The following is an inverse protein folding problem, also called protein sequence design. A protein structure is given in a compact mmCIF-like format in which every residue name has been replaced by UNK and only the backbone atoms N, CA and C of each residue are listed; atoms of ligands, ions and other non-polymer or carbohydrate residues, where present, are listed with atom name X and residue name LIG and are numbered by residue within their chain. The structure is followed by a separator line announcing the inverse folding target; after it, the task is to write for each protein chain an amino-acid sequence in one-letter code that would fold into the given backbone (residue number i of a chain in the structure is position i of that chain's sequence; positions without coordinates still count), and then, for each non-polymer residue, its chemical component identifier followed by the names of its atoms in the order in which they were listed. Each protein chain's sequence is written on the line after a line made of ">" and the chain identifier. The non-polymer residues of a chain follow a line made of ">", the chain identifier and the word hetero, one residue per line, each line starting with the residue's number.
data_IF_876617235105
#
_entry.id   IF_876617235105
#
_cell.length_a   1.000
_cell.length_b   1.000
_cell.length_c   1.000
_cell.angle_alpha   90.00
_cell.angle_beta   90.00
_cell.angle_gamma   90.00
#
_symmetry.space_group_name_H-M   'P 1'
#
loop_
_entity.id
_entity.type
_entity.pdbx_description
1 polymer ?
#
# COMPACT_ATOMS: atom_id res chain seq x y z
N UNK A 1 18.28 2.90 -19.34
CA UNK A 1 16.76 2.21 -18.74
C UNK A 1 16.47 2.92 -17.17
N UNK A 2 15.84 3.43 -16.85
CA UNK A 2 15.15 3.92 -15.23
C UNK A 2 13.93 3.18 -15.04
N UNK A 3 14.23 1.95 -14.36
CA UNK A 3 12.95 1.26 -13.61
C UNK A 3 12.65 2.23 -12.73
N UNK A 4 12.05 3.45 -12.95
CA UNK A 4 11.97 4.41 -11.92
C UNK A 4 11.05 4.06 -10.79
N UNK A 5 11.87 4.24 -9.65
CA UNK A 5 11.61 3.74 -7.67
C UNK A 5 9.76 4.22 -8.15
N UNK A 6 9.11 5.46 -8.72
CA UNK A 6 7.76 6.04 -8.98
C UNK A 6 7.33 4.16 -9.50
N UNK A 7 7.23 3.77 -10.63
CA UNK A 7 6.87 2.63 -11.05
C UNK A 7 6.16 1.58 -10.10
N UNK A 8 6.59 1.47 -9.08
CA UNK A 8 6.78 0.26 -7.70
C UNK A 8 5.76 0.70 -6.87
N UNK A 9 5.69 2.24 -6.23
CA UNK A 9 4.75 3.04 -5.60
C UNK A 9 3.81 3.06 -6.30
N UNK A 10 3.87 3.15 -7.59
CA UNK A 10 2.23 3.47 -8.57
C UNK A 10 1.62 2.03 -8.66
N UNK A 11 2.67 0.62 -8.78
CA UNK A 11 2.03 -0.68 -8.51
C UNK A 11 1.57 -0.87 -6.95
N UNK A 12 2.26 -0.25 -6.08
CA UNK A 12 1.22 -0.77 -4.74
C UNK A 12 -0.05 0.31 -4.87
N UNK A 13 -0.15 1.51 -5.39
CA UNK A 13 -0.78 1.87 -5.06
C UNK A 13 -2.16 1.55 -5.18
N UNK A 14 -2.11 0.98 -6.84
CA UNK A 14 -3.02 0.65 -7.24
C UNK A 14 -3.42 -1.44 -6.96
N UNK A 15 -2.75 -1.91 -6.52
CA UNK A 15 -2.47 -2.81 -5.97
C UNK A 15 -3.56 -3.19 -4.72
N UNK A 16 -2.93 -2.26 -3.79
CA UNK A 16 -4.00 -1.97 -2.33
C UNK A 16 -5.50 -1.66 -2.98
N UNK A 17 -5.64 -0.30 -3.49
CA UNK A 17 -6.92 -0.14 -4.31
C UNK A 17 -7.60 -1.62 -4.88
N UNK A 18 -7.24 -2.15 -5.61
CA UNK A 18 -7.77 -3.25 -6.25
C UNK A 18 -7.96 -4.50 -5.27
N UNK A 19 -7.15 -4.81 -4.47
CA UNK A 19 -7.46 -5.86 -3.72
C UNK A 19 -8.09 -5.60 -1.95
N UNK A 20 -7.44 -4.47 -1.80
CA UNK A 20 -8.24 -3.87 -0.24
C UNK A 20 -7.73 -4.53 0.72
N UNK A 21 -7.06 -5.14 0.87
CA UNK A 21 -6.42 -5.39 2.10
C UNK A 21 -6.99 -4.96 3.32
N UNK A 22 -7.34 -5.91 4.62
CA UNK A 22 -8.33 -5.53 5.44
C UNK A 22 -7.49 -5.32 6.55
N UNK A 23 -6.10 -5.21 6.31
CA UNK A 23 -4.98 -5.58 7.68
C UNK A 23 -3.64 -4.92 7.29
N UNK A 24 -3.00 -3.78 7.79
CA UNK A 24 -1.81 -4.10 7.53
C UNK A 24 -0.90 -4.76 6.91
N UNK A 25 -0.99 -5.81 8.11
CA UNK A 25 -0.28 -7.25 7.73
C UNK A 25 -0.45 -8.05 6.40
N UNK A 26 -1.78 -7.87 6.52
CA UNK A 26 -1.81 -7.75 4.58
C UNK A 26 -1.73 -7.35 3.53
N UNK A 27 -1.92 -6.10 3.67
CA UNK A 27 -1.58 -4.96 2.73
C UNK A 27 0.35 -5.37 2.47
N UNK A 28 0.96 -5.84 3.69
CA UNK A 28 2.50 -5.76 3.70
C UNK A 28 3.19 -6.85 3.34
N UNK A 29 2.34 -8.27 3.47
CA UNK A 29 2.46 -9.64 2.58
C UNK A 29 1.91 -9.39 1.14
N UNK A 30 0.99 -8.97 0.80
CA UNK A 30 0.89 -8.41 -0.90
C UNK A 30 1.72 -7.64 -1.83
N UNK A 31 2.02 -6.49 -1.09
CA UNK A 31 3.05 -5.80 -1.50
C UNK A 31 4.32 -6.65 -1.81
N UNK A 32 5.06 -6.95 -0.53
CA UNK A 32 6.05 -8.20 -1.01
C UNK A 32 5.86 -9.08 -1.77
N UNK A 33 5.09 -9.90 -1.92
CA UNK A 33 4.52 -11.16 -2.77
C UNK A 33 4.34 -10.70 -4.41
N UNK A 34 3.75 -9.62 -4.68
CA UNK A 34 3.30 -9.21 -6.16
C UNK A 34 5.03 -8.47 -6.43
N UNK A 35 5.24 -7.08 -5.49
CA UNK A 35 6.12 -6.13 -6.41
C UNK A 35 7.46 -6.60 -6.33
N UNK A 36 7.94 -7.84 -5.34
CA UNK A 36 9.16 -8.27 -5.21
C UNK A 36 10.11 -7.42 -4.06
N UNK A 37 9.30 -6.57 -2.68
CA UNK A 37 10.45 -5.68 -1.93
C UNK A 37 10.59 -6.21 -0.78
N UNK A 38 11.31 -5.71 0.12
CA UNK A 38 11.10 -6.08 1.53
C UNK A 38 10.43 -5.67 2.00
N UNK A 39 9.91 -6.29 3.19
CA UNK A 39 9.18 -5.91 4.12
C UNK A 39 9.28 -4.27 4.80
N UNK A 40 10.22 -3.43 5.17
CA UNK A 40 10.64 -2.29 5.12
C UNK A 40 10.11 -1.52 4.23
N UNK A 41 10.89 -1.84 2.61
CA UNK A 41 10.08 -0.99 1.62
C UNK A 41 8.55 -0.79 1.66
N UNK A 42 7.76 -2.31 1.79
CA UNK A 42 6.35 -2.45 1.87
C UNK A 42 5.75 -1.60 2.96
N UNK A 43 6.01 -1.40 4.07
CA UNK A 43 5.41 -0.68 5.02
C UNK A 43 5.82 0.74 4.87
N UNK A 44 7.06 1.79 4.37
CA UNK A 44 7.09 2.78 3.22
C UNK A 44 6.26 3.38 2.46
N UNK A 45 5.93 2.54 1.58
CA UNK A 45 4.89 2.53 0.26
C UNK A 45 3.51 2.63 1.42
N UNK A 46 2.97 1.91 2.20
CA UNK A 46 1.65 2.17 3.31
C UNK A 46 1.81 3.37 3.65
N UNK A 47 3.28 3.79 4.45
CA UNK A 47 2.88 5.21 5.30
C UNK A 47 2.97 5.74 3.65
N UNK A 48 3.46 6.15 2.60
CA UNK A 48 3.55 7.06 1.48
C UNK A 48 1.56 7.28 1.31
N UNK A 49 1.36 5.92 0.80
CA UNK A 49 -0.32 5.58 0.59
C UNK A 49 -1.08 6.46 1.74
N UNK A 50 -1.06 6.22 3.25
CA UNK A 50 -1.77 6.87 3.94
C UNK A 50 -1.68 8.35 4.23
N UNK A 51 -0.27 9.00 3.78
CA UNK A 51 0.12 9.89 3.29
C UNK A 51 -0.45 10.91 2.88
N UNK A 52 -1.17 10.46 1.44
CA UNK A 52 -1.30 10.16 0.18
C UNK A 52 -3.06 10.23 0.45
N UNK A 53 -3.74 9.98 1.79
CA UNK A 53 -5.17 9.89 1.98
C UNK A 53 -5.63 8.69 1.02
N UNK A 54 -5.06 7.33 0.67
CA UNK A 54 -4.97 6.21 0.67
C UNK A 54 -5.96 5.92 0.77
N UNK A 55 -5.52 4.98 1.98
CA UNK A 55 -5.49 4.31 3.18
C UNK A 55 -5.55 4.71 4.48
N UNK A 56 -5.68 4.72 5.78
CA UNK A 56 -5.82 4.90 7.10
C UNK A 56 -5.81 3.71 7.86
N UNK A 57 -4.35 3.59 8.34
CA UNK A 57 -4.53 2.60 9.67
C UNK A 57 -4.99 2.95 10.76
N UNK A 58 -5.63 1.97 11.48
CA UNK A 58 -6.54 1.88 12.69
C UNK A 58 -5.15 1.97 13.75
N UNK A 59 -5.35 1.99 15.26
CA UNK A 59 -4.03 1.24 16.13
C UNK A 59 -4.74 -0.44 16.59
N UNK A 60 -5.93 -0.71 15.64
CA UNK A 60 -5.75 -2.30 15.46
C UNK A 60 -4.93 -2.75 14.85
N UNK A 61 -4.44 -2.33 13.85
CA UNK A 61 -3.75 -2.94 12.77
C UNK A 61 -5.02 -3.10 11.60
N UNK A 62 -6.62 -2.74 11.12
CA UNK A 62 -6.86 -2.63 10.33
C UNK A 62 -6.32 -1.35 9.62
N UNK A 63 -7.10 -1.73 8.31
CA UNK A 63 -7.00 -0.56 7.44
C UNK A 63 -8.71 -0.26 6.82
N UNK A 64 -8.84 0.96 7.00
CA UNK A 64 -9.67 1.86 6.86
C UNK A 64 -9.44 2.57 5.53
N UNK A 65 -10.34 2.48 3.92
CA UNK A 65 -10.34 3.29 3.06
C UNK A 65 -10.62 4.43 3.12
N UNK A 66 -10.61 5.78 3.37
CA UNK A 66 -11.25 6.88 2.89
C UNK A 66 -11.68 6.53 1.52
N UNK A 67 -12.90 6.36 1.43
CA UNK A 67 -13.53 6.43 0.09
C UNK A 67 -14.40 8.12 0.15
N UNK A 68 -13.20 8.41 -0.82
CA UNK A 68 -12.92 9.77 -1.19
C UNK A 68 -13.61 9.78 -2.58
N UNK A 69 -15.21 9.89 -2.26
CA UNK A 69 -16.24 10.35 -3.32
C UNK A 69 -16.65 9.58 -4.67
N UNK A 70 -18.01 8.91 -4.31
CA UNK A 70 -19.30 9.17 -5.15
C UNK A 70 -19.70 10.32 -4.62
#
# INVERSE_FOLDING_TARGET
>A
MRVDRKTRLEKAHNLILQRKPQTLKDAIILIMIEIGVSERCAREYLKVLEAQGVIKSNLDGSIEYPSGSS
#
